data_IF_793774989859
#
_entry.id   IF_793774989859
#
_cell.length_a   1.000
_cell.length_b   1.000
_cell.length_c   1.000
_cell.angle_alpha   90.00
_cell.angle_beta   90.00
_cell.angle_gamma   90.00
#
_symmetry.space_group_name_H-M   'P 1'
#
loop_
_entity.id
_entity.type
_entity.pdbx_description
1 polymer ?
#
# COMPACT_ATOMS: atom_id res chain seq x y z
N UNK A 1 -62.76 -9.82 24.89
CA UNK A 1 -62.19 -11.20 23.47
C UNK A 1 -60.65 -11.58 24.01
N UNK A 2 -60.63 -12.62 24.06
CA UNK A 2 -61.33 -14.04 24.84
C UNK A 2 -62.32 -15.05 23.64
N UNK A 3 -61.19 -15.92 22.93
CA UNK A 3 -61.76 -16.98 22.44
C UNK A 3 -61.36 -16.39 20.55
N UNK A 4 -60.15 -16.99 20.32
CA UNK A 4 -60.17 -18.15 18.65
C UNK A 4 -58.70 -18.16 18.91
N UNK A 5 -58.15 -18.89 19.95
CA UNK A 5 -56.69 -19.52 19.68
C UNK A 5 -57.06 -20.82 20.35
N UNK A 6 -57.04 -22.10 19.49
CA UNK A 6 -56.93 -23.57 19.77
C UNK A 6 -57.41 -24.20 18.52
N UNK A 7 -57.72 -23.71 17.40
CA UNK A 7 -58.32 -24.65 16.24
C UNK A 7 -57.21 -25.12 15.32
N UNK A 8 -56.17 -24.54 15.23
CA UNK A 8 -54.97 -24.88 14.57
C UNK A 8 -53.90 -25.65 14.43
N UNK A 9 -53.75 -26.02 15.74
CA UNK A 9 -52.65 -26.95 16.39
C UNK A 9 -52.73 -28.55 15.83
N UNK A 10 -53.90 -28.97 15.52
CA UNK A 10 -54.80 -30.39 16.14
C UNK A 10 -54.10 -30.75 14.45
N UNK A 11 -54.33 -30.10 13.01
CA UNK A 11 -54.36 -30.65 11.59
C UNK A 11 -52.83 -31.05 11.04
N UNK A 12 -52.02 -30.52 11.66
CA UNK A 12 -50.71 -30.47 11.27
C UNK A 12 -49.79 -32.15 12.15
N UNK A 13 -50.83 -33.11 13.10
CA UNK A 13 -50.11 -33.49 13.56
C UNK A 13 -50.76 -35.49 13.15
N UNK A 14 -51.36 -35.39 12.20
CA UNK A 14 -52.09 -36.73 11.20
C UNK A 14 -51.85 -36.65 9.96
N UNK A 15 -50.60 -36.54 9.46
CA UNK A 15 -50.08 -36.62 8.00
C UNK A 15 -49.11 -37.35 8.70
N UNK A 16 -48.07 -37.10 9.48
CA UNK A 16 -46.86 -38.50 9.64
C UNK A 16 -46.66 -39.64 10.28
N UNK A 17 -47.85 -40.15 10.37
CA UNK A 17 -48.19 -41.86 10.39
C UNK A 17 -48.99 -42.12 9.31
N UNK A 18 -48.22 -43.15 8.89
CA UNK A 18 -48.16 -43.93 7.84
C UNK A 18 -47.41 -43.78 6.55
N UNK A 19 -45.97 -43.56 6.73
CA UNK A 19 -45.19 -43.72 5.55
C UNK A 19 -43.92 -44.46 6.21
N UNK A 20 -44.20 -45.46 7.38
CA UNK A 20 -43.52 -46.66 8.04
C UNK A 20 -43.05 -47.45 6.92
N UNK A 21 -42.87 -47.16 6.10
CA UNK A 21 -42.02 -48.03 5.02
C UNK A 21 -40.72 -47.96 5.17
N UNK A 22 -40.34 -49.26 6.04
CA UNK A 22 -39.25 -49.72 6.19
C UNK A 22 -38.02 -49.96 5.00
N UNK A 23 -37.18 -48.66 4.73
CA UNK A 23 -36.74 -47.95 4.47
C UNK A 23 -35.65 -49.18 4.27
N UNK A 24 -35.68 -50.19 3.51
CA UNK A 24 -34.29 -51.56 3.41
C UNK A 24 -33.51 -50.77 3.09
N UNK A 25 -32.39 -51.10 4.50
CA UNK A 25 -31.22 -50.39 3.93
C UNK A 25 -30.45 -51.34 3.39
N UNK A 26 -29.87 -50.83 2.28
CA UNK A 26 -29.17 -51.13 1.45
C UNK A 26 -27.71 -52.62 2.27
N UNK A 27 -27.47 -53.75 1.74
CA UNK A 27 -26.12 -54.28 2.03
C UNK A 27 -24.91 -54.30 1.01
N UNK A 28 -25.26 -54.18 0.03
CA UNK A 28 -23.82 -53.45 -1.50
C UNK A 28 -24.15 -52.46 -2.18
N UNK A 29 -23.30 -51.91 -2.78
CA UNK A 29 -23.03 -50.81 -3.52
C UNK A 29 -23.90 -50.88 -4.61
N UNK A 30 -24.56 -52.10 -5.66
CA UNK A 30 -25.43 -51.98 -6.59
C UNK A 30 -26.53 -51.83 -5.77
N UNK A 31 -27.38 -52.61 -4.72
CA UNK A 31 -28.53 -52.21 -3.99
C UNK A 31 -29.60 -50.23 -4.57
N UNK A 32 -28.09 -49.52 -4.86
CA UNK A 32 -28.09 -48.10 -4.94
C UNK A 32 -27.90 -47.43 -6.11
N UNK A 33 -26.46 -48.01 -6.29
CA UNK A 33 -25.83 -47.00 -7.57
C UNK A 33 -25.99 -48.62 -8.41
N UNK A 34 -25.61 -48.26 -9.81
CA UNK A 34 -24.93 -49.21 -11.22
C UNK A 34 -23.61 -49.31 -11.07
N UNK A 35 -23.61 -50.90 -11.33
CA UNK A 35 -22.49 -52.19 -11.17
C UNK A 35 -21.28 -51.16 -11.38
N UNK A 36 -21.19 -50.59 -12.51
CA UNK A 36 -19.69 -49.51 -13.09
C UNK A 36 -19.09 -48.53 -12.30
N UNK A 37 -20.46 -48.55 -11.87
CA UNK A 37 -19.64 -47.00 -10.63
C UNK A 37 -19.57 -47.83 -9.14
N UNK A 38 -20.25 -48.61 -8.79
CA UNK A 38 -19.40 -49.59 -7.64
C UNK A 38 -18.50 -49.91 -7.65
N UNK A 39 -17.75 -50.70 -8.85
CA UNK A 39 -16.51 -50.92 -9.47
C UNK A 39 -15.21 -49.93 -9.41
N UNK A 40 -16.12 -48.74 -10.51
CA UNK A 40 -15.30 -47.76 -9.67
C UNK A 40 -14.67 -47.37 -8.48
N UNK A 41 -15.69 -47.27 -7.85
CA UNK A 41 -15.58 -46.57 -6.20
C UNK A 41 -14.88 -47.77 -5.61
N UNK A 42 -14.80 -48.71 -5.81
CA UNK A 42 -13.91 -50.16 -5.49
C UNK A 42 -12.06 -50.33 -6.10
N UNK A 43 -12.55 -49.54 -7.33
CA UNK A 43 -11.28 -49.64 -7.92
C UNK A 43 -10.72 -48.26 -7.15
N UNK A 44 -10.84 -47.47 -7.12
CA UNK A 44 -10.67 -46.34 -5.91
C UNK A 44 -10.27 -46.70 -4.83
N UNK A 45 -10.80 -47.23 -3.84
CA UNK A 45 -10.72 -47.83 -2.38
C UNK A 45 -9.29 -48.32 -2.87
N UNK A 46 -8.99 -49.17 -3.40
CA UNK A 46 -7.99 -50.16 -3.99
C UNK A 46 -6.67 -49.08 -4.30
N UNK A 47 -6.52 -47.98 -4.75
CA UNK A 47 -5.71 -47.07 -5.15
C UNK A 47 -5.86 -46.23 -4.03
N UNK A 48 -6.37 -46.23 -2.78
CA UNK A 48 -6.27 -45.53 -1.27
C UNK A 48 -5.63 -46.58 -0.73
N UNK A 49 -5.44 -47.85 -1.09
CA UNK A 49 -4.79 -48.99 -0.30
C UNK A 49 -5.75 -49.65 0.62
N UNK A 50 -7.05 -49.44 0.56
CA UNK A 50 -7.96 -49.94 1.29
C UNK A 50 -9.18 -50.58 0.98
N UNK A 51 -9.55 -51.28 1.44
CA UNK A 51 -10.45 -52.77 1.69
C UNK A 51 -11.61 -52.23 1.11
N UNK A 52 -11.82 -53.19 -0.02
CA UNK A 52 -12.82 -52.79 -1.10
C UNK A 52 -14.04 -52.68 -0.75
N UNK A 53 -14.18 -53.44 0.56
CA UNK A 53 -15.48 -53.54 1.20
C UNK A 53 -16.18 -52.10 1.84
N UNK A 54 -15.10 -51.42 2.14
CA UNK A 54 -15.15 -49.95 2.51
C UNK A 54 -16.45 -49.33 1.80
N UNK A 55 -16.78 -49.28 0.41
CA UNK A 55 -17.73 -48.90 -0.44
C UNK A 55 -19.22 -49.17 -0.04
N UNK A 56 -18.84 -50.34 0.73
CA UNK A 56 -20.40 -50.98 0.65
C UNK A 56 -20.48 -50.50 2.51
N UNK A 57 -19.73 -50.01 3.33
CA UNK A 57 -19.86 -49.31 4.47
C UNK A 57 -20.37 -48.33 4.37
N UNK A 58 -19.79 -47.80 3.35
CA UNK A 58 -19.83 -45.94 3.21
C UNK A 58 -21.66 -46.08 2.91
N UNK A 59 -21.94 -46.90 1.58
CA UNK A 59 -23.14 -46.86 1.29
C UNK A 59 -24.81 -47.25 2.27
N UNK A 60 -24.02 -48.17 3.35
CA UNK A 60 -24.62 -48.25 4.08
C UNK A 60 -24.65 -47.00 5.26
N UNK A 61 -23.73 -46.17 5.56
CA UNK A 61 -23.31 -45.54 6.50
C UNK A 61 -24.47 -44.23 5.75
N UNK A 62 -24.23 -44.15 4.90
CA UNK A 62 -25.38 -43.00 4.00
C UNK A 62 -26.44 -43.03 4.45
N UNK A 63 -27.00 -44.39 4.04
CA UNK A 63 -28.72 -44.60 4.54
C UNK A 63 -29.15 -44.95 5.98
N UNK A 64 -27.85 -44.99 6.70
CA UNK A 64 -28.22 -44.79 8.07
C UNK A 64 -28.12 -43.16 8.34
N UNK A 65 -27.05 -42.59 7.96
CA UNK A 65 -27.80 -40.76 7.74
C UNK A 65 -29.18 -40.26 6.94
N UNK A 66 -29.55 -41.01 6.29
CA UNK A 66 -31.05 -40.77 5.85
C UNK A 66 -30.63 -40.45 4.75
N UNK A 67 -29.64 -40.16 4.16
CA UNK A 67 -29.30 -39.75 2.61
C UNK A 67 -29.39 -41.15 1.50
N UNK A 68 -30.73 -41.12 1.00
CA UNK A 68 -31.06 -41.79 0.05
C UNK A 68 -31.52 -41.17 -1.25
N UNK A 69 -30.60 -40.48 -2.15
CA UNK A 69 -31.00 -39.83 -3.25
C UNK A 69 -29.82 -40.47 -3.54
N UNK A 70 -29.92 -41.17 -5.08
CA UNK A 70 -28.42 -41.83 -5.21
C UNK A 70 -26.97 -41.17 -6.18
N UNK A 71 -27.38 -39.93 -6.52
CA UNK A 71 -26.35 -38.82 -6.32
C UNK A 71 -25.85 -38.27 -5.13
N UNK A 72 -26.96 -37.77 -3.96
CA UNK A 72 -25.73 -37.37 -2.49
C UNK A 72 -25.49 -38.99 -2.01
N UNK A 73 -25.86 -40.06 -2.57
CA UNK A 73 -24.94 -41.13 -1.98
C UNK A 73 -23.74 -41.47 -2.45
N UNK A 74 -23.83 -41.44 -3.87
CA UNK A 74 -22.65 -41.13 -4.59
C UNK A 74 -21.34 -39.84 -4.35
N UNK A 75 -21.83 -38.67 -3.99
CA UNK A 75 -21.22 -37.56 -3.25
C UNK A 75 -20.75 -38.21 -2.13
N UNK A 76 -21.46 -39.12 -0.85
CA UNK A 76 -21.09 -39.47 0.38
C UNK A 76 -20.08 -40.10 0.56
N UNK A 77 -20.46 -41.69 -0.54
CA UNK A 77 -19.43 -42.52 -0.73
C UNK A 77 -17.95 -41.89 -1.09
N UNK A 78 -17.90 -41.12 -2.21
CA UNK A 78 -16.77 -40.35 -2.79
C UNK A 78 -15.87 -39.41 -1.23
N UNK A 79 -16.34 -38.86 -0.78
CA UNK A 79 -16.13 -38.37 0.47
C UNK A 79 -15.59 -39.16 1.51
N UNK A 80 -16.28 -40.15 1.76
CA UNK A 80 -15.90 -41.18 2.60
C UNK A 80 -14.73 -41.92 2.29
N UNK A 81 -14.79 -41.62 1.07
CA UNK A 81 -13.19 -42.71 0.72
C UNK A 81 -11.97 -42.03 0.84
N UNK A 82 -12.38 -40.20 0.65
CA UNK A 82 -11.16 -39.34 0.56
C UNK A 82 -11.10 -39.44 2.41
N UNK A 83 -12.11 -39.39 2.94
CA UNK A 83 -11.50 -39.26 4.63
C UNK A 83 -10.80 -40.53 4.77
N UNK A 84 -11.31 -41.44 4.23
CA UNK A 84 -10.53 -43.24 5.02
C UNK A 84 -9.27 -43.90 4.51
N UNK A 85 -8.87 -42.85 3.82
CA UNK A 85 -7.59 -42.72 3.13
C UNK A 85 -6.35 -42.13 3.80
N UNK A 86 -6.50 -42.40 5.06
CA UNK A 86 -5.24 -41.41 6.01
C UNK A 86 -4.02 -41.96 5.70
N UNK A 87 -3.50 -43.39 5.11
CA UNK A 87 -2.39 -43.72 4.82
C UNK A 87 -1.83 -43.20 3.43
N UNK A 88 -2.39 -42.68 2.54
CA UNK A 88 -2.51 -42.28 1.11
C UNK A 88 -1.41 -41.17 0.92
N UNK A 89 -0.41 -41.82 0.05
CA UNK A 89 0.83 -40.98 -0.40
C UNK A 89 0.71 -40.68 -1.62
N UNK A 90 0.78 -39.08 -1.49
CA UNK A 90 1.02 -38.50 -3.21
C UNK A 90 2.03 -38.78 -4.18
N UNK A 91 2.62 -39.58 -3.86
CA UNK A 91 4.27 -40.30 -4.42
C UNK A 91 3.63 -41.66 -4.95
N UNK A 92 2.64 -42.70 -4.80
CA UNK A 92 2.07 -43.41 -5.25
C UNK A 92 1.58 -43.20 -6.48
N UNK A 93 0.81 -42.29 -6.57
CA UNK A 93 0.14 -41.88 -7.78
C UNK A 93 0.07 -40.63 -8.78
N UNK A 94 1.58 -40.07 -8.07
CA UNK A 94 2.16 -38.78 -8.87
C UNK A 94 3.66 -39.29 -8.92
N UNK A 95 4.15 -38.93 -10.25
CA UNK A 95 5.93 -38.17 -9.71
C UNK A 95 6.28 -37.13 -8.97
N UNK A 96 7.67 -37.78 -7.83
CA UNK A 96 7.87 -37.02 -6.83
C UNK A 96 7.70 -35.77 -7.27
N UNK A 97 8.27 -34.65 -8.50
CA UNK A 97 8.06 -33.40 -9.31
C UNK A 97 6.55 -33.33 -8.85
N UNK A 98 5.66 -33.72 -9.62
CA UNK A 98 4.24 -33.48 -9.11
C UNK A 98 3.87 -33.01 -8.14
N UNK A 99 4.12 -33.86 -6.95
CA UNK A 99 4.00 -34.09 -6.06
C UNK A 99 4.85 -32.66 -5.08
N UNK A 100 5.66 -32.80 -5.59
CA UNK A 100 6.46 -31.31 -4.84
C UNK A 100 6.13 -30.04 -5.56
N UNK A 101 5.67 -30.04 -6.43
CA UNK A 101 4.46 -28.77 -6.97
C UNK A 101 3.48 -28.45 -6.74
N UNK A 102 2.92 -29.54 -6.16
CA UNK A 102 1.70 -28.94 -5.32
C UNK A 102 2.12 -28.80 -3.62
N UNK A 103 2.81 -29.32 -3.05
CA UNK A 103 3.52 -29.54 -1.78
C UNK A 103 3.78 -27.37 -1.23
N UNK A 104 4.72 -27.26 -2.77
CA UNK A 104 5.00 -26.14 -3.19
C UNK A 104 3.87 -25.06 -3.11
N UNK A 105 2.72 -25.36 -3.83
CA UNK A 105 1.68 -24.68 -3.90
C UNK A 105 1.16 -24.28 -2.82
N UNK A 106 0.76 -25.65 -2.10
CA UNK A 106 0.11 -25.64 -0.64
C UNK A 106 0.81 -24.73 -0.19
N UNK A 107 2.07 -24.61 0.60
CA UNK A 107 3.04 -24.08 1.22
C UNK A 107 2.80 -22.74 0.78
N UNK A 108 2.92 -22.12 -0.47
CA UNK A 108 2.89 -20.74 -0.45
C UNK A 108 1.37 -19.66 -0.41
N UNK A 109 0.46 -20.73 -0.27
CA UNK A 109 -1.04 -20.69 -0.09
C UNK A 109 -0.90 -20.50 1.25
N UNK A 110 -0.21 -21.02 2.39
CA UNK A 110 -0.26 -20.88 4.09
C UNK A 110 -1.41 -22.65 4.18
N UNK A 111 -2.01 -23.08 3.11
CA UNK A 111 -2.79 -24.34 3.48
C UNK A 111 -1.95 -25.24 4.09
N UNK A 112 -2.92 -25.57 4.64
CA UNK A 112 -2.19 -27.50 6.11
C UNK A 112 -1.90 -27.91 4.76
N UNK A 113 -0.60 -28.71 5.23
CA UNK A 113 0.16 -30.33 4.88
C UNK A 113 -0.80 -30.99 3.82
N UNK A 114 -2.06 -31.56 4.71
CA UNK A 114 -2.80 -32.43 4.75
C UNK A 114 -3.22 -32.83 3.53
N UNK A 115 -3.44 -30.66 3.01
CA UNK A 115 -4.13 -30.54 1.68
C UNK A 115 -3.72 -31.18 0.70
N UNK A 116 -2.57 -31.24 0.47
CA UNK A 116 -1.92 -32.07 -0.40
C UNK A 116 -2.38 -33.23 -0.85
N UNK A 117 -2.47 -34.46 0.20
CA UNK A 117 -2.94 -35.69 0.10
C UNK A 117 -4.48 -35.78 -0.23
N UNK A 118 -5.41 -34.92 0.48
CA UNK A 118 -6.60 -34.70 -0.04
C UNK A 118 -6.75 -33.86 -1.27
N UNK A 119 -6.42 -33.02 -1.91
CA UNK A 119 -6.23 -32.59 -3.33
C UNK A 119 -6.32 -33.68 -4.08
N UNK A 120 -5.29 -34.83 -4.06
CA UNK A 120 -4.72 -35.31 -4.59
C UNK A 120 -6.01 -36.93 -4.36
N UNK A 121 -6.39 -37.13 -3.39
CA UNK A 121 -7.74 -38.09 -3.42
C UNK A 121 -8.49 -37.61 -3.94
N UNK A 122 -9.22 -36.13 -3.67
CA UNK A 122 -10.24 -35.91 -4.55
C UNK A 122 -10.25 -35.64 -5.90
N UNK A 123 -9.03 -35.81 -6.42
CA UNK A 123 -8.89 -35.41 -8.50
C UNK A 123 -8.99 -37.20 -8.72
N UNK A 124 -8.37 -38.25 -7.77
CA UNK A 124 -8.89 -39.47 -7.96
C UNK A 124 -10.36 -40.05 -7.78
N UNK A 125 -10.76 -39.62 -7.03
CA UNK A 125 -12.55 -39.81 -6.82
C UNK A 125 -13.58 -39.30 -8.08
N UNK A 126 -12.96 -38.24 -8.38
CA UNK A 126 -13.23 -37.11 -9.41
C UNK A 126 -13.11 -37.43 -10.80
N UNK A 127 -12.28 -38.95 -10.84
CA UNK A 127 -12.06 -39.57 -12.27
C UNK A 127 -10.73 -39.26 -12.64
N UNK A 128 -10.20 -38.69 -12.51
CA UNK A 128 -8.82 -38.32 -12.66
C UNK A 128 -7.96 -39.28 -13.29
N UNK A 129 -7.30 -39.56 -14.59
CA UNK A 129 -6.72 -40.97 -15.14
C UNK A 129 -5.43 -41.49 -15.12
N UNK A 130 -4.80 -39.87 -15.23
CA UNK A 130 -3.35 -39.51 -15.49
C UNK A 130 -2.66 -38.72 -14.87
N UNK A 131 -1.20 -38.75 -14.70
CA UNK A 131 -0.49 -37.89 -13.71
C UNK A 131 -1.18 -36.48 -14.26
N UNK A 132 -1.08 -35.87 -15.57
CA UNK A 132 -1.21 -34.66 -15.72
C UNK A 132 -3.16 -34.04 -15.50
N UNK A 133 -3.66 -34.99 -15.22
CA UNK A 133 -5.57 -34.75 -15.01
C UNK A 133 -5.20 -34.92 -13.22
N UNK A 134 -4.65 -35.69 -12.52
CA UNK A 134 -4.36 -35.40 -11.55
C UNK A 134 -3.84 -34.26 -10.57
N UNK A 135 -2.63 -34.30 -10.92
CA UNK A 135 -2.03 -33.18 -11.24
C UNK A 135 -3.17 -31.45 -11.28
N UNK A 136 -3.60 -31.40 -12.66
CA UNK A 136 -4.86 -30.17 -12.58
C UNK A 136 -5.93 -30.32 -11.65
N UNK A 137 -6.14 -31.17 -11.57
CA UNK A 137 -7.66 -31.58 -10.59
C UNK A 137 -6.95 -31.34 -8.88
N UNK A 138 -6.07 -31.70 -8.65
CA UNK A 138 -5.49 -30.99 -7.28
C UNK A 138 -5.32 -29.94 -7.13
N UNK A 139 -5.07 -29.21 -8.45
CA UNK A 139 -4.31 -27.92 -8.13
C UNK A 139 -5.23 -27.39 -8.26
N UNK A 140 -6.40 -27.12 -8.91
CA UNK A 140 -8.08 -26.83 -9.10
C UNK A 140 -8.99 -27.08 -7.61
N UNK A 141 -8.84 -27.89 -6.85
CA UNK A 141 -9.13 -28.28 -5.52
C UNK A 141 -8.38 -27.42 -4.63
N UNK A 142 -7.31 -26.79 -5.00
CA UNK A 142 -6.51 -26.58 -3.45
C UNK A 142 -6.80 -25.01 -3.95
N UNK A 143 -6.88 -24.49 -5.48
CA UNK A 143 -7.41 -23.22 -5.87
C UNK A 143 -8.85 -22.59 -5.26
N UNK A 144 -9.50 -23.53 -5.02
CA UNK A 144 -10.93 -23.19 -4.50
C UNK A 144 -10.32 -22.72 -2.95
N UNK A 145 -9.69 -23.91 -2.33
CA UNK A 145 -9.54 -23.07 -0.80
C UNK A 145 -8.68 -21.86 -0.62
N UNK A 146 -7.89 -21.28 -1.32
CA UNK A 146 -6.94 -20.11 -1.34
C UNK A 146 -7.65 -18.93 -1.18
N UNK A 147 -7.91 -18.23 -0.20
CA UNK A 147 -8.46 -16.86 -0.06
C UNK A 147 -7.45 -16.24 0.66
N UNK A 148 -7.64 -14.31 0.27
CA UNK A 148 -6.79 -13.75 0.80
C UNK A 148 -6.17 -13.83 2.22
N UNK A 149 -7.01 -13.76 3.43
CA UNK A 149 -6.16 -13.81 4.56
C UNK A 149 -5.29 -15.37 4.59
N UNK A 150 -5.63 -16.06 4.38
CA UNK A 150 -4.85 -17.62 3.92
C UNK A 150 -3.04 -16.47 3.75
N UNK A 151 -3.42 -16.24 2.68
CA UNK A 151 -1.38 -16.08 2.10
C UNK A 151 -1.60 -14.18 3.11
N UNK A 152 -2.53 -13.04 3.35
CA UNK A 152 -1.61 -12.36 3.60
C UNK A 152 -2.55 -11.88 5.34
N UNK A 153 -2.00 -10.95 5.99
CA UNK A 153 -2.92 -10.40 6.62
C UNK A 153 -4.34 -9.99 6.47
N UNK A 154 -5.05 -9.76 7.49
CA UNK A 154 -6.38 -9.03 7.41
C UNK A 154 -6.66 -7.44 6.74
N UNK A 155 -5.70 -6.98 7.28
CA UNK A 155 -5.23 -5.36 6.95
C UNK A 155 -4.56 -5.10 5.32
N UNK A 156 -4.27 -5.97 5.51
CA UNK A 156 -3.72 -6.26 4.05
C UNK A 156 -5.20 -6.58 3.33
N UNK A 157 -5.29 -7.39 3.60
CA UNK A 157 -7.10 -8.34 2.24
C UNK A 157 -8.08 -6.89 2.01
N UNK A 158 -8.51 -6.27 3.27
CA UNK A 158 -8.94 -5.20 3.16
C UNK A 158 -8.41 -4.26 2.50
N UNK A 159 -7.38 -3.49 2.32
CA UNK A 159 -6.83 -2.79 1.56
C UNK A 159 -6.91 -3.02 -0.18
N UNK A 160 -6.21 -4.32 -0.57
CA UNK A 160 -6.38 -5.36 -1.44
C UNK A 160 -8.21 -5.18 -2.06
N UNK A 161 -9.01 -5.57 -1.52
CA UNK A 161 -10.44 -5.78 -1.87
C UNK A 161 -11.24 -4.35 -1.60
N UNK A 162 -10.73 -3.21 -0.91
CA UNK A 162 -11.11 -1.87 -0.72
C UNK A 162 -10.65 -1.06 -2.85
N UNK A 163 -9.31 -1.54 -3.26
CA UNK A 163 -8.77 -1.46 -4.64
C UNK A 163 -9.51 -1.62 -5.32
N UNK A 164 -9.69 -3.19 -5.29
CA UNK A 164 -10.34 -3.79 -6.33
C UNK A 164 -12.18 -2.72 -6.50
N UNK A 165 -12.39 -2.62 -5.72
CA UNK A 165 -13.92 -2.34 -5.73
C UNK A 165 -13.60 -0.65 -6.05
N UNK A 166 -12.29 0.05 -6.19
CA UNK A 166 -12.29 1.30 -6.33
C UNK A 166 -12.03 1.35 -8.28
N UNK A 167 -11.65 0.29 -8.54
CA UNK A 167 -11.63 -0.03 -9.84
C UNK A 167 -13.00 -0.16 -10.57
N UNK A 168 -13.81 -0.18 -9.95
CA UNK A 168 -15.21 -1.67 -10.12
C UNK A 168 -14.47 -2.72 -10.54
N UNK A 169 -14.15 -3.30 -10.03
CA UNK A 169 -13.56 -4.61 -10.80
C UNK A 169 -14.17 -5.59 -9.72
N UNK A 170 -14.33 -6.82 -10.22
CA UNK A 170 -14.74 -8.01 -9.78
C UNK A 170 -13.81 -8.32 -8.64
N UNK A 171 -14.72 -8.77 -7.05
CA UNK A 171 -14.20 -9.46 -6.04
C UNK A 171 -12.91 -10.58 -5.97
N UNK A 172 -13.26 -11.13 -7.05
CA UNK A 172 -12.72 -12.46 -6.57
C UNK A 172 -11.32 -12.16 -7.53
N UNK A 173 -10.91 -11.00 -7.97
CA UNK A 173 -9.32 -10.42 -8.99
C UNK A 173 -8.38 -10.53 -7.85
N UNK A 174 -8.11 -10.30 -6.47
CA UNK A 174 -7.59 -10.60 -5.28
C UNK A 174 -7.01 -12.19 -5.21
N UNK A 175 -8.01 -12.96 -5.36
CA UNK A 175 -7.97 -14.37 -5.33
C UNK A 175 -7.22 -14.87 -6.59
N UNK A 176 -7.62 -14.42 -7.50
CA UNK A 176 -7.41 -14.64 -9.17
C UNK A 176 -5.40 -14.50 -9.02
N UNK A 177 -5.45 -12.88 -8.79
CA UNK A 177 -4.31 -12.69 -8.82
C UNK A 177 -3.19 -13.36 -7.90
N UNK A 178 -3.45 -13.74 -6.51
CA UNK A 178 -3.00 -14.67 -6.00
C UNK A 178 -2.35 -16.13 -6.29
N UNK A 179 -3.56 -16.91 -6.76
CA UNK A 179 -3.48 -17.80 -7.55
C UNK A 179 -2.56 -17.51 -8.87
N UNK A 180 -2.61 -16.88 -9.37
CA UNK A 180 -1.06 -16.45 -10.47
C UNK A 180 -0.17 -16.68 -10.10
N UNK A 181 0.18 -15.94 -9.18
CA UNK A 181 1.15 -15.35 -8.47
C UNK A 181 1.68 -16.76 -8.08
N UNK A 182 1.04 -17.67 -7.20
CA UNK A 182 1.30 -18.77 -6.86
C UNK A 182 2.15 -20.05 -7.79
N UNK A 183 1.58 -20.00 -8.99
CA UNK A 183 1.70 -21.02 -10.07
C UNK A 183 2.48 -20.60 -10.90
N UNK A 184 2.74 -19.39 -10.85
CA UNK A 184 4.29 -18.38 -11.08
C UNK A 184 5.63 -19.02 -10.36
N UNK A 185 5.64 -19.76 -9.38
CA UNK A 185 6.36 -19.84 -8.08
C UNK A 185 6.88 -19.03 -7.48
N UNK A 186 6.24 -17.79 -7.17
CA UNK A 186 6.11 -16.97 -6.48
C UNK A 186 5.81 -17.88 -5.35
N UNK A 187 6.44 -17.62 -3.83
CA UNK A 187 7.04 -18.27 -2.66
C UNK A 187 7.08 -17.10 -1.33
N UNK A 188 7.76 -16.01 -1.74
CA UNK A 188 7.93 -14.88 -0.47
C UNK A 188 6.56 -14.21 -0.28
N UNK A 189 5.39 -13.91 0.63
CA UNK A 189 4.40 -13.58 0.48
C UNK A 189 4.67 -11.55 0.17
N UNK A 190 6.10 -11.31 0.14
CA UNK A 190 5.64 -10.00 -0.29
C UNK A 190 6.12 -10.19 -1.80
N UNK A 191 6.68 -11.06 -2.46
CA UNK A 191 6.89 -11.30 -3.86
C UNK A 191 5.49 -11.14 -4.41
N UNK A 192 4.50 -12.22 -3.71
CA UNK A 192 3.18 -12.83 -3.55
C UNK A 192 2.65 -11.37 -3.90
N UNK A 193 2.24 -10.21 -2.65
CA UNK A 193 1.90 -9.05 -2.77
C UNK A 193 2.19 -8.51 -3.37
N UNK A 194 3.14 -7.89 -4.07
CA UNK A 194 3.54 -6.98 -4.97
C UNK A 194 3.31 -7.44 -5.93
N UNK A 195 3.38 -8.78 -6.90
CA UNK A 195 2.63 -9.10 -7.81
C UNK A 195 1.19 -8.83 -7.93
N UNK A 196 0.36 -9.15 -6.53
CA UNK A 196 -0.67 -9.23 -6.36
C UNK A 196 -1.41 -7.36 -7.03
N UNK A 197 -0.33 -6.93 -6.59
CA UNK A 197 -0.59 -4.99 -7.13
C UNK A 197 -0.32 -4.93 -7.75
N UNK A 198 0.55 -5.18 -8.81
CA UNK A 198 0.81 -5.30 -10.18
C UNK A 198 -0.45 -5.78 -11.14
N UNK A 199 -0.45 -6.53 -10.85
CA UNK A 199 -1.89 -7.26 -11.17
C UNK A 199 -3.32 -6.63 -11.67
N UNK A 200 -3.31 -6.25 -9.75
CA UNK A 200 -4.91 -5.23 -10.00
C UNK A 200 -4.61 -3.95 -10.88
N UNK A 201 -3.27 -3.31 -10.71
CA UNK A 201 -3.25 -1.88 -11.74
C UNK A 201 -3.23 -1.98 -12.86
N UNK A 202 -2.58 -3.33 -13.83
CA UNK A 202 -2.70 -3.89 -14.60
C UNK A 202 -4.03 -4.18 -15.19
N UNK A 203 -5.07 -4.54 -14.55
CA UNK A 203 -6.46 -5.07 -14.73
C UNK A 203 -7.13 -3.55 -15.03
N UNK A 204 -6.96 -2.32 -13.94
CA UNK A 204 -7.84 -1.40 -14.03
C UNK A 204 -8.15 -0.61 -15.02
N UNK A 205 -8.88 -1.69 -15.91
CA UNK A 205 -9.05 -0.94 -16.99
C UNK A 205 -9.93 -0.01 -17.11
N UNK A 206 -10.92 -0.27 -16.00
CA UNK A 206 -12.52 0.98 -16.05
C UNK A 206 -12.19 1.70 -15.20
N UNK A 207 -10.86 1.77 -14.72
CA UNK A 207 -10.52 2.52 -13.74
C UNK A 207 -10.83 4.34 -14.24
N UNK A 208 -11.46 5.36 -13.40
CA UNK A 208 -11.03 6.79 -13.75
C UNK A 208 -11.20 7.59 -12.36
N UNK A 209 -10.08 8.69 -12.48
CA UNK A 209 -9.44 9.52 -11.86
C UNK A 209 -10.86 9.61 -10.65
N UNK A 210 -11.84 10.53 -11.26
CA UNK A 210 -12.88 10.84 -10.64
C UNK A 210 -13.64 9.90 -9.68
N UNK A 211 -13.80 9.10 -10.29
CA UNK A 211 -14.55 7.44 -9.25
C UNK A 211 -13.91 7.44 -7.92
N UNK A 212 -12.70 8.11 -7.28
CA UNK A 212 -11.64 7.82 -6.06
C UNK A 212 -11.62 9.00 -5.61
N UNK A 213 -11.57 10.09 -6.36
CA UNK A 213 -11.30 11.43 -5.62
C UNK A 213 -12.39 12.44 -6.53
N UNK A 214 -11.81 13.89 -5.99
CA UNK A 214 -12.87 14.93 -6.69
C UNK A 214 -12.56 15.32 -7.85
N UNK A 215 -12.87 15.57 -8.97
CA UNK A 215 -12.38 16.12 -10.26
C UNK A 215 -11.24 17.36 -10.00
N UNK A 216 -11.78 17.94 -9.33
CA UNK A 216 -10.27 19.35 -8.83
C UNK A 216 -9.06 18.65 -8.33
N UNK A 217 -9.17 17.09 -7.66
CA UNK A 217 -8.07 16.81 -7.01
C UNK A 217 -7.23 15.88 -8.53
N UNK A 218 -7.91 15.71 -9.18
CA UNK A 218 -7.67 14.82 -10.37
C UNK A 218 -7.11 15.85 -11.50
N UNK A 219 -7.88 17.11 -12.11
CA UNK A 219 -7.17 17.81 -12.68
C UNK A 219 -5.71 18.30 -11.78
N UNK A 220 -5.77 18.55 -10.54
CA UNK A 220 -4.37 19.24 -10.22
C UNK A 220 -3.23 17.90 -9.93
N UNK A 221 -3.32 16.72 -10.03
CA UNK A 221 -2.50 15.51 -10.43
C UNK A 221 -2.11 15.61 -11.58
N UNK A 222 -3.06 15.71 -12.34
CA UNK A 222 -2.65 15.75 -14.01
C UNK A 222 -1.73 16.55 -14.37
N UNK A 223 -2.60 17.94 -13.98
CA UNK A 223 -1.44 19.08 -14.14
C UNK A 223 0.06 19.42 -13.57
N UNK A 224 0.10 18.47 -12.62
CA UNK A 224 1.63 18.42 -12.12
C UNK A 224 2.25 17.34 -12.28
N UNK A 225 1.81 16.34 -12.95
CA UNK A 225 2.56 15.16 -13.80
C UNK A 225 2.84 15.77 -14.94
N UNK A 226 1.93 16.50 -16.03
CA UNK A 226 2.32 17.14 -17.29
C UNK A 226 3.19 18.17 -16.88
N UNK A 227 3.12 18.93 -15.74
CA UNK A 227 4.55 19.79 -15.53
C UNK A 227 5.67 19.07 -15.23
N UNK A 228 5.74 18.12 -14.74
CA UNK A 228 6.65 17.07 -14.39
C UNK A 228 7.41 16.27 -15.50
N UNK A 229 6.62 16.48 -16.61
CA UNK A 229 6.82 16.06 -18.18
C UNK A 229 6.48 14.49 -18.16
N UNK A 230 5.49 13.85 -17.21
CA UNK A 230 5.11 12.83 -17.28
C UNK A 230 3.70 12.12 -18.19
N UNK A 231 4.06 11.36 -18.60
CA UNK A 231 2.77 10.38 -19.49
C UNK A 231 1.78 10.35 -18.94
N UNK A 232 0.07 10.76 -19.70
CA UNK A 232 -1.05 10.31 -18.77
C UNK A 232 -1.24 8.95 -18.20
N UNK A 233 -0.44 7.98 -19.06
CA UNK A 233 -0.05 6.66 -18.53
C UNK A 233 0.49 6.47 -17.06
N UNK A 234 1.58 7.23 -17.02
CA UNK A 234 2.45 7.02 -15.53
C UNK A 234 1.81 7.78 -14.72
N UNK A 235 0.79 9.05 -15.01
CA UNK A 235 -0.44 9.72 -13.72
C UNK A 235 -1.22 8.80 -13.69
N UNK A 236 -1.87 8.04 -14.23
CA UNK A 236 -2.75 7.07 -14.00
C UNK A 236 -2.04 6.22 -13.56
N UNK A 237 -1.06 5.26 -13.61
CA UNK A 237 -0.03 4.36 -12.96
C UNK A 237 -0.32 4.81 -11.18
N UNK A 238 0.72 5.53 -11.08
CA UNK A 238 0.60 6.60 -9.95
C UNK A 238 -0.68 6.69 -9.04
N UNK A 239 -1.46 6.71 -9.39
CA UNK A 239 -2.71 7.02 -9.09
C UNK A 239 -3.33 5.56 -8.72
N UNK A 240 -3.31 4.51 -9.26
CA UNK A 240 -3.50 3.06 -8.95
C UNK A 240 -2.80 3.11 -8.18
N UNK A 241 -1.45 3.12 -7.93
CA UNK A 241 -0.18 2.72 -6.80
C UNK A 241 -0.44 2.92 -5.64
N UNK A 242 -1.08 3.88 -5.70
CA UNK A 242 -1.28 4.70 -4.35
C UNK A 242 -2.74 4.29 -3.78
N UNK A 243 -3.36 3.22 -4.12
CA UNK A 243 -4.98 2.85 -4.21
C UNK A 243 -4.48 1.76 -3.35
N UNK A 244 -3.58 0.95 -4.40
CA UNK A 244 -3.13 -0.54 -4.40
C UNK A 244 -2.42 -0.42 -2.66
N UNK A 245 -1.61 0.49 -2.53
CA UNK A 245 -0.91 1.00 -1.17
C UNK A 245 -1.60 1.32 -0.26
N UNK A 246 -2.47 1.35 -0.24
CA UNK A 246 -3.83 1.58 0.97
C UNK A 246 -4.21 3.17 1.22
N UNK A 247 -3.93 3.78 0.62
CA UNK A 247 -4.41 4.93 0.07
C UNK A 247 -6.12 5.01 -0.08
N UNK A 248 -7.11 5.70 0.83
CA UNK A 248 -8.60 5.35 1.03
C UNK A 248 -9.13 6.72 1.13
N UNK A 249 -8.74 7.78 1.67
CA UNK A 249 -8.96 9.31 1.65
C UNK A 249 -8.20 9.75 0.31
N UNK A 250 -9.43 10.53 0.04
CA UNK A 250 -8.94 11.69 -1.45
C UNK A 250 -7.96 12.54 -0.63
N UNK A 251 -7.48 12.67 -0.14
CA UNK A 251 -6.01 13.42 0.64
C UNK A 251 -4.79 12.57 0.33
N UNK A 252 -4.87 11.26 1.06
CA UNK A 252 -4.00 10.26 1.29
C UNK A 252 -3.61 9.95 0.04
N UNK A 253 -4.49 9.58 -0.71
CA UNK A 253 -4.67 8.95 -2.80
C UNK A 253 -3.95 10.39 -2.97
N UNK A 254 -3.97 11.29 -2.90
CA UNK A 254 -3.25 12.43 -3.97
C UNK A 254 -1.77 12.69 -3.15
N UNK A 255 -1.83 12.79 -1.81
CA UNK A 255 -0.31 12.53 -1.28
C UNK A 255 0.62 11.73 -1.91
N UNK A 256 0.56 10.75 -1.92
CA UNK A 256 1.02 9.11 -1.75
C UNK A 256 1.17 9.15 -4.14
N UNK A 257 0.46 9.61 -4.66
CA UNK A 257 0.40 9.52 -6.08
C UNK A 257 1.44 10.74 -6.45
N UNK A 258 1.39 12.07 -5.55
CA UNK A 258 2.52 12.99 -5.43
C UNK A 258 4.00 12.19 -4.99
N UNK A 259 4.09 11.23 -4.39
CA UNK A 259 5.12 10.39 -3.84
C UNK A 259 5.43 9.45 -4.90
N UNK A 260 4.20 9.08 -5.46
CA UNK A 260 5.13 8.22 -6.62
C UNK A 260 5.96 9.11 -8.07
N UNK A 261 4.70 10.40 -8.29
CA UNK A 261 5.28 10.95 -9.03
C UNK A 261 6.45 11.18 -9.16
N UNK A 262 6.98 12.02 -7.96
CA UNK A 262 8.22 12.25 -7.47
C UNK A 262 9.24 11.55 -7.74
N UNK A 263 9.49 10.13 -7.31
CA UNK A 263 10.07 8.82 -7.41
C UNK A 263 10.39 8.79 -9.34
N UNK A 264 9.58 8.93 -9.80
CA UNK A 264 9.81 8.71 -11.42
C UNK A 264 10.64 9.89 -11.60
N UNK A 265 10.83 10.77 -11.38
CA UNK A 265 11.05 11.84 -11.95
C UNK A 265 12.55 11.84 -10.97
N UNK A 266 12.56 11.49 -9.90
CA UNK A 266 13.69 11.55 -9.29
C UNK A 266 15.28 11.87 -10.03
N UNK A 267 15.31 10.64 -10.86
CA UNK A 267 16.87 11.55 -11.98
C UNK A 267 16.85 12.95 -12.54
N UNK A 268 15.72 13.18 -12.18
CA UNK A 268 15.27 14.62 -13.61
C UNK A 268 16.27 15.46 -13.22
N UNK A 269 17.09 16.23 -13.71
CA UNK A 269 17.52 18.00 -13.26
C UNK A 269 16.31 19.02 -13.82
N UNK A 270 17.42 19.94 -13.43
CA UNK A 270 16.14 20.93 -13.15
C UNK A 270 16.15 21.49 -14.60
N UNK A 271 16.88 21.25 -15.82
CA UNK A 271 17.01 21.67 -16.75
C UNK A 271 15.69 20.50 -18.13
N UNK A 272 15.32 19.49 -17.12
CA UNK A 272 14.84 18.40 -18.11
C UNK A 272 13.18 18.83 -17.54
N UNK A 273 13.11 19.43 -16.64
CA UNK A 273 11.99 20.10 -15.83
C UNK A 273 10.88 21.27 -16.53
N UNK A 274 11.79 22.02 -16.94
CA UNK A 274 12.08 23.27 -17.13
C UNK A 274 12.89 24.14 -17.54
N UNK A 275 12.01 25.51 -18.29
CA UNK A 275 13.17 26.39 -19.49
C UNK A 275 14.67 26.53 -18.96
N UNK A 276 15.49 26.70 -19.69
CA UNK A 276 16.92 26.70 -18.70
C UNK A 276 17.34 27.88 -18.24
N UNK A 277 16.63 28.95 -18.99
CA UNK A 277 17.05 30.23 -17.73
C UNK A 277 16.01 30.67 -16.97
N UNK A 278 15.06 29.53 -16.60
CA UNK A 278 14.23 29.61 -15.10
C UNK A 278 15.13 28.87 -14.21
N UNK A 279 15.43 27.50 -14.85
CA UNK A 279 16.83 26.61 -13.91
C UNK A 279 18.03 27.12 -13.08
N UNK A 280 18.64 28.34 -14.69
CA UNK A 280 19.40 28.84 -14.56
C UNK A 280 19.31 29.96 -13.11
N UNK A 281 18.55 30.81 -13.34
CA UNK A 281 17.77 31.62 -12.24
C UNK A 281 17.68 31.24 -11.20
N UNK A 282 17.17 30.02 -10.88
CA UNK A 282 17.30 29.23 -9.30
C UNK A 282 17.95 28.76 -9.20
N UNK A 283 19.23 28.01 -9.88
CA UNK A 283 20.75 27.46 -9.76
C UNK A 283 21.29 29.18 -9.16
N UNK A 284 21.35 29.94 -9.37
CA UNK A 284 22.18 31.25 -9.11
C UNK A 284 21.71 31.46 -7.84
N UNK A 285 20.83 32.09 -7.56
CA UNK A 285 19.75 31.81 -6.24
C UNK A 285 20.34 31.15 -4.97
N UNK A 286 20.21 29.66 -5.63
CA UNK A 286 20.45 28.53 -4.89
C UNK A 286 22.01 28.29 -4.56
N UNK A 287 22.84 28.88 -5.33
CA UNK A 287 24.41 29.38 -5.64
C UNK A 287 24.61 30.72 -4.14
N UNK A 288 23.73 31.51 -4.14
CA UNK A 288 24.16 32.37 -2.84
C UNK A 288 23.70 32.08 -1.66
N UNK A 289 22.98 31.17 -2.18
CA UNK A 289 22.66 30.12 -0.57
C UNK A 289 23.25 28.72 0.17
N UNK A 290 24.74 28.80 -0.85
CA UNK A 290 25.49 27.98 -0.81
C UNK A 290 24.72 26.50 -0.58
N UNK A 291 23.45 26.37 -1.47
CA UNK A 291 23.62 25.08 -1.64
C UNK A 291 23.81 24.70 -3.07
N UNK A 292 23.21 22.93 -3.16
CA UNK A 292 23.25 22.26 -4.21
C UNK A 292 22.43 22.52 -5.10
N UNK A 293 23.20 21.42 -6.55
CA UNK A 293 22.17 21.71 -7.93
C UNK A 293 20.74 20.72 -7.24
N UNK A 294 21.08 19.11 -6.52
CA UNK A 294 20.07 18.94 -6.14
C UNK A 294 18.89 19.71 -5.24
N UNK A 295 19.60 20.65 -4.38
CA UNK A 295 18.19 21.68 -3.87
C UNK A 295 17.46 21.92 -4.63
N UNK A 296 18.86 22.72 -5.72
CA UNK A 296 17.61 23.78 -7.23
C UNK A 296 17.03 22.71 -7.66
N UNK A 297 16.91 20.87 -7.86
CA UNK A 297 15.75 20.37 -8.44
C UNK A 297 14.70 19.96 -7.70
N UNK A 298 15.40 19.85 -6.48
CA UNK A 298 14.44 19.79 -5.31
C UNK A 298 13.33 20.83 -5.27
N UNK A 299 13.32 21.79 -5.33
CA UNK A 299 13.10 23.46 -5.27
C UNK A 299 12.35 23.61 -6.44
N UNK A 300 12.38 23.20 -7.59
CA UNK A 300 11.58 23.09 -8.54
C UNK A 300 10.72 22.16 -8.64
N UNK A 301 10.67 20.67 -8.65
CA UNK A 301 9.76 19.89 -8.20
C UNK A 301 8.53 20.24 -7.23
N UNK A 302 8.90 21.23 -5.95
CA UNK A 302 7.99 21.38 -4.97
C UNK A 302 7.08 22.80 -5.67
N UNK A 303 7.86 23.31 -6.23
CA UNK A 303 6.98 24.47 -6.90
C UNK A 303 6.24 24.18 -8.03
N UNK A 304 6.42 23.08 -8.66
CA UNK A 304 5.25 22.30 -9.67
C UNK A 304 4.30 21.67 -8.99
N UNK A 305 4.76 21.18 -7.76
CA UNK A 305 3.60 20.23 -6.43
C UNK A 305 2.79 21.33 -6.03
N UNK A 306 3.41 22.53 -6.09
CA UNK A 306 2.45 23.84 -5.48
C UNK A 306 1.66 24.80 -6.44
N UNK A 307 1.66 23.77 -8.12
CA UNK A 307 0.74 24.47 -8.65
C UNK A 307 1.35 25.51 -9.67
N UNK A 308 2.78 25.89 -9.48
CA UNK A 308 3.20 26.90 -10.59
C UNK A 308 2.97 26.44 -11.89
N UNK A 309 2.35 27.37 -12.14
CA UNK A 309 1.63 27.70 -13.84
C UNK A 309 2.64 28.22 -14.79
N UNK A 310 3.38 28.56 -14.28
CA UNK A 310 3.84 29.71 -15.46
C UNK A 310 6.01 29.61 -14.97
N UNK A 311 6.57 30.84 -15.65
CA UNK A 311 8.11 30.98 -15.23
C UNK A 311 8.00 31.90 -14.37
N UNK A 312 7.33 32.55 -13.82
CA UNK A 312 7.72 33.73 -12.67
C UNK A 312 7.23 32.88 -11.12
N UNK A 313 5.92 32.40 -11.92
CA UNK A 313 5.57 31.13 -10.69
C UNK A 313 6.55 30.43 -9.81
N UNK A 314 6.87 29.80 -11.23
CA UNK A 314 8.35 28.59 -10.43
C UNK A 314 9.39 29.19 -10.49
N UNK A 315 9.44 30.50 -11.01
CA UNK A 315 10.88 30.58 -10.23
C UNK A 315 10.21 31.07 -8.74
N UNK A 316 9.42 32.43 -7.95
CA UNK A 316 9.08 32.49 -6.97
C UNK A 316 8.92 31.61 -6.03
N UNK A 317 8.13 30.30 -6.22
CA UNK A 317 7.99 29.09 -5.40
C UNK A 317 9.39 28.66 -5.35
N UNK A 318 9.91 28.13 -5.72
CA UNK A 318 11.47 28.06 -5.87
C UNK A 318 11.98 28.54 -4.91
N UNK A 319 12.17 30.00 -5.03
CA UNK A 319 12.92 30.54 -4.51
C UNK A 319 12.11 30.65 -2.85
N UNK A 320 11.04 30.75 -2.37
CA UNK A 320 10.55 30.38 -1.22
C UNK A 320 10.81 28.98 -0.49
N UNK A 321 11.04 28.10 -1.26
CA UNK A 321 11.59 26.45 -0.95
C UNK A 321 12.70 27.34 -0.56
N UNK A 322 14.05 27.20 -1.49
CA UNK A 322 14.72 27.54 -1.29
C UNK A 322 15.14 28.58 0.59
N UNK A 323 14.54 29.39 0.30
CA UNK A 323 14.47 29.88 1.58
C UNK A 323 14.24 29.57 2.53
N UNK A 324 12.88 28.58 2.68
CA UNK A 324 12.32 28.10 4.10
C UNK A 324 13.95 26.84 4.35
N UNK A 325 14.70 26.19 3.64
CA UNK A 325 15.58 25.21 3.62
C UNK A 325 16.87 25.98 3.80
N UNK A 326 16.39 27.65 3.81
CA UNK A 326 17.50 28.39 4.73
C UNK A 326 18.36 28.04 5.88
N UNK A 327 19.33 27.98 6.73
CA UNK A 327 19.81 27.45 7.89
C UNK A 327 21.18 28.66 8.04
N UNK A 328 21.18 29.23 9.04
CA UNK A 328 22.65 30.34 9.36
C UNK A 328 23.47 29.48 8.82
N UNK A 329 23.78 27.61 9.30
CA UNK A 329 24.86 27.01 10.01
C UNK A 329 25.37 26.85 8.55
N UNK A 330 24.35 26.57 7.11
CA UNK A 330 24.66 26.26 6.14
C UNK A 330 25.50 27.34 5.15
N UNK A 331 25.21 28.85 5.58
CA UNK A 331 25.96 29.28 5.10
C UNK A 331 26.93 29.99 5.59
N UNK A 332 26.99 30.25 7.31
CA UNK A 332 28.23 30.13 7.84
C UNK A 332 28.85 29.72 8.58
N UNK A 333 29.48 29.89 9.33
CA UNK A 333 30.27 29.17 10.49
C UNK A 333 29.36 28.65 12.03
N UNK A 334 29.12 27.74 12.68
CA UNK A 334 28.29 27.69 13.41
C UNK A 334 28.69 29.01 14.95
N UNK A 335 29.63 29.18 14.43
CA UNK A 335 30.09 30.21 15.66
C UNK A 335 29.65 31.03 15.19
N UNK A 336 29.76 32.14 14.12
CA UNK A 336 28.87 32.83 13.84
C UNK A 336 27.51 33.10 14.10
N UNK A 337 26.56 31.76 13.90
CA UNK A 337 25.29 31.73 13.98
C UNK A 337 24.85 31.41 15.50
N UNK A 338 26.07 30.95 16.31
CA UNK A 338 25.90 31.09 17.61
C UNK A 338 26.32 32.49 18.32
N UNK A 339 26.75 33.14 17.66
CA UNK A 339 27.02 34.74 17.77
C UNK A 339 25.75 35.39 17.42
N UNK A 340 25.24 35.63 16.16
CA UNK A 340 24.11 36.19 15.63
C UNK A 340 22.63 35.52 16.68
N UNK A 341 22.95 34.13 17.33
CA UNK A 341 21.60 33.76 18.06
C UNK A 341 21.70 34.28 19.70
N UNK A 342 22.89 34.45 19.88
CA UNK A 342 22.77 35.19 21.25
C UNK A 342 23.19 36.76 21.62
N UNK A 343 23.15 37.27 20.24
CA UNK A 343 22.51 39.15 20.07
C UNK A 343 21.15 38.99 20.17
N UNK A 344 20.64 38.34 18.97
CA UNK A 344 19.30 38.25 18.89
C UNK A 344 18.25 37.82 20.53
N UNK A 345 18.87 36.65 21.21
CA UNK A 345 18.70 36.20 22.56
C UNK A 345 18.53 37.42 23.27
N UNK A 346 19.67 38.06 23.33
CA UNK A 346 20.11 39.33 24.49
C UNK A 346 19.16 40.25 24.28
N UNK A 347 18.95 40.93 22.85
CA UNK A 347 17.85 42.04 22.34
C UNK A 347 16.38 41.37 22.54
N UNK A 348 16.04 40.00 22.90
CA UNK A 348 14.62 39.54 23.03
C UNK A 348 14.19 39.91 21.28
N UNK A 349 15.07 40.08 20.60
CA UNK A 349 14.40 39.73 19.03
C UNK A 349 14.04 38.52 18.61
N UNK A 350 12.93 37.92 17.99
CA UNK A 350 12.76 36.85 17.69
C UNK A 350 13.51 36.11 16.56
N UNK A 351 14.16 34.95 17.05
CA UNK A 351 15.23 34.51 15.59
C UNK A 351 14.78 34.17 14.39
N UNK A 352 13.42 33.52 14.52
CA UNK A 352 13.10 33.18 12.76
C UNK A 352 12.60 35.01 12.02
N UNK A 353 12.70 36.15 13.03
CA UNK A 353 12.40 37.40 11.94
C UNK A 353 14.41 37.71 11.68
N UNK A 354 14.78 37.71 12.70
CA UNK A 354 16.76 37.53 12.25
C UNK A 354 17.04 36.89 11.20
N UNK A 355 16.44 35.21 11.36
CA UNK A 355 16.95 33.94 9.83
C UNK A 355 15.70 34.94 8.66
N UNK A 356 14.74 35.53 8.77
CA UNK A 356 14.49 35.92 7.87
C UNK A 356 15.22 37.07 6.91
N UNK A 357 15.61 38.27 7.95
CA UNK A 357 16.29 38.91 7.29
C UNK A 357 17.70 38.59 6.58
N UNK A 358 18.32 37.59 7.64
CA UNK A 358 19.25 36.98 6.89
C UNK A 358 19.03 36.14 5.26
N UNK A 359 18.20 35.26 5.55
CA UNK A 359 18.48 35.33 4.09
C UNK A 359 17.48 35.92 2.85
N UNK A 360 16.62 37.14 3.40
CA UNK A 360 16.49 38.58 2.21
C UNK A 360 17.66 39.35 1.96
N UNK A 361 18.87 39.14 3.22
CA UNK A 361 20.19 39.77 2.42
C UNK A 361 21.09 39.41 1.66
N UNK A 362 21.01 37.75 1.76
CA UNK A 362 21.95 36.91 0.97
C UNK A 362 21.94 36.99 -0.07
N UNK A 363 19.95 36.89 -0.53
CA UNK A 363 19.36 36.90 -1.54
C UNK A 363 19.63 37.68 -2.33
N UNK A 364 19.58 39.24 -1.75
CA UNK A 364 20.40 40.46 -2.63
C UNK A 364 21.64 40.61 -3.07
N UNK A 365 22.23 39.34 -2.36
CA UNK A 365 23.86 39.49 -2.90
C UNK A 365 24.99 40.09 -1.60
N UNK A 366 24.79 40.14 -0.51
CA UNK A 366 25.55 39.94 0.72
C UNK A 366 26.08 38.82 1.26
N UNK A 367 26.99 38.28 0.31
CA UNK A 367 27.79 37.13 0.54
C UNK A 367 29.22 37.44 1.79
N UNK A 368 29.80 38.77 1.92
CA UNK A 368 30.34 39.19 3.18
C UNK A 368 29.79 38.87 4.33
N UNK A 369 30.67 37.76 4.91
CA UNK A 369 29.91 37.42 6.40
C UNK A 369 30.11 38.77 7.41
N UNK A 370 30.98 39.58 6.88
CA UNK A 370 31.49 40.49 7.71
C UNK A 370 29.79 41.77 7.52
N UNK A 371 29.72 42.11 6.37
CA UNK A 371 28.71 42.79 5.92
C UNK A 371 27.89 42.73 6.03
N UNK A 372 27.20 41.36 6.31
CA UNK A 372 26.00 40.59 6.96
C UNK A 372 26.40 40.99 8.19
N UNK A 373 27.15 40.89 8.53
CA UNK A 373 27.30 40.78 10.19
C UNK A 373 26.34 42.20 10.85
N UNK A 374 27.11 42.99 9.99
CA UNK A 374 27.13 44.52 10.36
C UNK A 374 25.50 44.60 10.14
N UNK A 375 25.12 44.22 8.77
CA UNK A 375 23.49 44.41 8.77
C UNK A 375 21.96 43.54 10.06
N UNK A 376 22.91 42.36 10.34
CA UNK A 376 22.10 41.76 11.11
C UNK A 376 22.10 42.72 12.44
N UNK A 377 22.99 42.80 13.05
CA UNK A 377 23.20 43.33 13.63
C UNK A 377 22.71 45.16 13.82
N UNK A 378 22.84 45.66 13.35
CA UNK A 378 21.97 47.14 12.94
C UNK A 378 20.30 46.55 12.80
N UNK A 379 19.96 45.49 12.15
CA UNK A 379 18.70 45.34 12.28
C UNK A 379 18.11 44.68 13.48
N UNK A 380 18.60 43.85 14.29
CA UNK A 380 18.69 43.79 15.42
C UNK A 380 18.51 44.75 16.77
N UNK A 381 19.01 45.83 16.54
CA UNK A 381 19.05 46.88 17.27
C UNK A 381 17.49 47.78 17.03
N UNK A 382 17.82 47.54 15.81
CA UNK A 382 16.51 48.22 15.05
C UNK A 382 15.42 48.46 15.63
N UNK A 383 14.93 46.77 15.89
CA UNK A 383 14.20 46.20 15.94
C UNK A 383 13.71 46.53 17.27
N UNK A 384 14.97 46.03 18.29
CA UNK A 384 14.46 46.61 19.60
C UNK A 384 14.49 47.86 20.21
N UNK A 385 14.78 48.69 19.37
CA UNK A 385 14.65 50.01 19.56
C UNK A 385 13.15 50.30 18.97
N UNK A 386 12.30 49.57 18.18
CA UNK A 386 10.95 49.99 18.07
C UNK A 386 10.24 49.29 18.93
N UNK A 387 10.82 48.01 19.45
CA UNK A 387 10.17 47.58 20.67
C UNK A 387 10.19 47.93 22.14
N UNK A 388 10.69 48.49 22.47
CA UNK A 388 10.91 49.08 23.48
C UNK A 388 11.06 50.73 23.48
N UNK A 389 11.39 51.36 22.64
CA UNK A 389 11.04 52.28 22.54
C UNK A 389 10.40 53.61 23.77
N UNK A 390 8.97 53.35 23.40
CA UNK A 390 8.17 53.85 23.94
C UNK A 390 8.58 54.19 25.55
N UNK A 391 9.43 53.17 26.41
CA UNK A 391 9.86 53.07 27.37
C UNK A 391 11.38 53.47 27.80
N UNK A 392 12.12 53.88 26.50
CA UNK A 392 13.51 54.47 26.59
C UNK A 392 13.36 55.68 26.86
N UNK A 393 12.17 56.55 25.63
CA UNK A 393 11.94 57.76 25.92
C UNK A 393 11.82 58.47 27.31
N UNK A 394 11.15 58.15 28.26
CA UNK A 394 11.04 58.04 30.01
C UNK A 394 12.26 58.60 30.50
N UNK A 395 13.45 58.04 29.87
CA UNK A 395 14.74 58.57 30.19
C UNK A 395 15.66 59.34 29.70
N UNK A 396 16.25 60.66 30.05
CA UNK A 396 16.80 62.00 29.19
C UNK A 396 17.84 61.29 29.07
N UNK A 397 18.20 60.19 28.13
CA UNK A 397 19.90 60.11 27.61
C UNK A 397 19.58 59.52 25.89
N UNK A 398 20.49 60.28 25.34
CA UNK A 398 20.55 60.75 24.16
C UNK A 398 20.71 58.97 23.34
N UNK A 399 20.00 58.86 22.25
CA UNK A 399 19.56 57.31 21.68
C UNK A 399 20.27 57.17 20.76
N UNK A 400 20.53 58.23 20.02
CA UNK A 400 21.90 57.90 18.61
C UNK A 400 23.24 58.03 19.51
N UNK A 401 23.61 58.68 20.65
CA UNK A 401 24.75 58.13 21.62
C UNK A 401 24.99 56.67 21.56
N UNK A 402 24.03 56.45 22.59
CA UNK A 402 23.57 54.63 23.44
C UNK A 402 23.63 53.68 21.94
N UNK A 403 22.97 54.03 20.98
CA UNK A 403 23.14 53.08 19.74
C UNK A 403 24.36 53.28 19.15
N UNK A 404 25.05 54.56 19.04
CA UNK A 404 26.53 54.16 18.57
C UNK A 404 27.45 53.79 19.24
N UNK A 405 27.24 54.00 20.78
CA UNK A 405 27.98 53.53 21.55
C UNK A 405 27.86 52.09 21.73
N UNK A 406 26.46 50.87 21.47
CA UNK A 406 26.35 50.09 21.29
C UNK A 406 26.62 49.06 19.86
N UNK A 407 26.65 49.99 18.95
CA UNK A 407 27.23 49.73 17.70
C UNK A 407 28.98 49.62 17.84
N UNK A 408 29.39 50.68 18.16
CA UNK A 408 31.14 50.63 18.69
C UNK A 408 31.62 49.55 19.23
N UNK A 409 30.78 49.14 20.60
CA UNK A 409 31.02 48.29 21.33
C UNK A 409 31.15 46.65 20.47
N UNK A 410 29.99 46.41 20.05
CA UNK A 410 29.82 45.21 19.22
C UNK A 410 30.72 45.38 18.44
N UNK A 411 31.31 46.73 17.74
CA UNK A 411 32.41 46.26 16.32
C UNK A 411 33.65 46.49 17.13
N UNK A 412 33.87 47.13 18.21
CA UNK A 412 35.44 46.34 19.11
C UNK A 412 35.57 45.00 19.58
N UNK A 413 34.15 44.41 20.03
CA UNK A 413 33.85 42.86 20.55
C UNK A 413 34.47 42.18 19.10
N UNK A 414 33.70 42.76 18.12
CA UNK A 414 34.18 41.72 17.04
C UNK A 414 35.50 41.40 16.35
N UNK A 415 36.46 42.93 16.48
CA UNK A 415 37.61 42.93 16.39
C UNK A 415 38.60 42.10 16.87
N UNK A 416 38.42 42.60 18.21
CA UNK A 416 38.76 41.53 19.39
C UNK A 416 38.82 39.97 19.13
N UNK A 417 37.83 39.31 18.30
CA UNK A 417 37.39 38.21 17.94
C UNK A 417 37.61 38.06 16.54
N UNK A 418 38.49 38.73 15.67
CA UNK A 418 38.62 38.28 14.32
C UNK A 418 39.68 37.05 14.06
N UNK A 419 39.68 35.89 14.38
CA UNK A 419 39.88 35.04 13.80
C UNK A 419 39.49 33.90 13.31
N UNK A 420 38.07 34.76 12.49
CA UNK A 420 37.07 34.58 11.79
C UNK A 420 37.73 33.22 10.66
#
# INVERSE_FOLDING_TARGET
>A
MKSIIFIFASLLLVNTALADGLVKIPKVCEDVLPADTCNKLRGIATKFHEQVDIVNQAVVDAFNLHITKTAEVLAYVKEYLVDNAKDFVCKEVLPEESCKKIGDFVTAAHLQVSEVSRAVREAIVNGAQNAADLYNNAISYLTNLVSCENVFDVKTCDILDRAVKSFHENKNMVKDAIVLAIKNNLKQTNEILQYVKDYLVSKATNFTCNSVITQDFCDKIFSIGKNLKLTTNAIQEALLDAIVNGAVKAQDIFHQTLGFLLNDVKNLTCKDLVDSNICNKVEEYAKKLHMSVKDTTQAIKEAIIEGASNAKDLYDKSVEFLKAQFSCVRVFQQTFCDKVQKLADRFTVPLVQVNNFIRNAVANGISNAIDLYKLIVKFILERWNNNNGDNLYKRSIDQDEVTAKIIEAVEMYMDATNSF
#
